data_IF_646180598754
#
_entry.id   IF_646180598754
#
_cell.length_a   1.000
_cell.length_b   1.000
_cell.length_c   1.000
_cell.angle_alpha   90.00
_cell.angle_beta   90.00
_cell.angle_gamma   90.00
#
_symmetry.space_group_name_H-M   'P 1'
#
loop_
_entity.id
_entity.type
_entity.pdbx_description
1 polymer ?
#
# COMPACT_ATOMS: atom_id res chain seq x y z
N UNK A 1 8.96 -66.81 26.06
CA UNK A 1 8.79 -65.91 27.22
C UNK A 1 9.56 -64.72 26.91
N UNK A 2 8.43 -64.27 26.37
CA UNK A 2 8.67 -62.60 25.85
C UNK A 2 8.15 -61.60 26.69
N UNK A 3 9.40 -61.18 27.54
CA UNK A 3 8.98 -60.04 28.58
C UNK A 3 8.91 -58.61 27.68
N UNK A 4 7.36 -58.43 27.56
CA UNK A 4 6.76 -56.81 26.71
C UNK A 4 7.39 -56.15 27.75
N UNK A 5 8.29 -55.24 28.00
CA UNK A 5 8.48 -53.80 28.61
C UNK A 5 7.57 -53.08 28.06
N UNK A 6 6.48 -52.64 28.91
CA UNK A 6 5.01 -51.83 28.90
C UNK A 6 5.99 -50.48 29.42
N UNK A 7 6.53 -50.14 28.45
CA UNK A 7 7.21 -48.21 28.54
C UNK A 7 6.21 -47.96 28.99
N UNK A 8 6.11 -47.76 30.57
CA UNK A 8 4.28 -46.72 30.98
C UNK A 8 5.70 -44.89 30.45
N UNK A 9 5.25 -44.52 28.89
CA UNK A 9 5.65 -43.29 29.27
C UNK A 9 4.81 -42.38 30.06
N UNK A 10 4.86 -41.75 31.34
CA UNK A 10 4.50 -41.16 31.93
C UNK A 10 4.57 -39.59 31.39
N UNK A 11 3.88 -39.15 30.95
CA UNK A 11 3.92 -37.42 30.34
C UNK A 11 3.38 -36.67 31.68
N UNK A 12 4.75 -35.82 31.79
CA UNK A 12 4.31 -35.31 33.09
C UNK A 12 3.09 -33.53 32.70
N UNK A 13 2.07 -34.11 32.88
CA UNK A 13 1.56 -32.01 32.62
C UNK A 13 2.15 -31.65 33.95
N UNK A 14 2.43 -30.19 33.39
CA UNK A 14 2.33 -29.25 34.58
C UNK A 14 0.83 -29.11 34.71
N UNK A 15 0.61 -28.71 35.75
CA UNK A 15 -0.44 -28.60 36.66
C UNK A 15 -0.68 -26.91 36.78
N UNK A 16 -1.53 -26.07 36.63
CA UNK A 16 -1.29 -24.83 36.99
C UNK A 16 -2.46 -24.53 38.58
N UNK A 17 -1.73 -24.03 39.25
CA UNK A 17 -3.04 -23.56 40.57
C UNK A 17 -2.74 -22.19 41.04
N UNK A 18 -4.35 -21.25 40.20
CA UNK A 18 -5.47 -22.11 40.03
C UNK A 18 -5.75 -22.82 38.58
N UNK A 19 -6.22 -24.11 38.39
CA UNK A 19 -6.47 -24.32 37.36
C UNK A 19 -7.16 -23.49 36.02
N UNK A 20 -7.70 -22.75 36.32
CA UNK A 20 -8.43 -21.60 35.63
C UNK A 20 -8.01 -20.91 35.07
N UNK A 21 -6.59 -20.62 34.97
CA UNK A 21 -5.96 -20.01 34.57
C UNK A 21 -6.08 -19.23 33.09
N UNK A 22 -6.62 -18.87 32.60
CA UNK A 22 -7.40 -17.79 31.08
C UNK A 22 -5.89 -17.08 30.65
N UNK A 23 -5.27 -17.55 30.03
CA UNK A 23 -4.10 -16.56 28.86
C UNK A 23 -4.96 -16.07 27.93
N UNK A 24 -4.64 -14.99 27.83
CA UNK A 24 -4.95 -13.41 26.75
C UNK A 24 -3.96 -12.94 26.07
N UNK A 25 -4.07 -13.39 25.19
CA UNK A 25 -2.72 -13.19 24.51
C UNK A 25 -3.35 -12.08 23.49
N UNK A 26 -2.98 -11.03 23.61
CA UNK A 26 -2.98 -9.95 22.75
C UNK A 26 -2.05 -9.23 21.84
N UNK A 27 -1.74 -8.71 20.81
CA UNK A 27 -0.75 -7.88 20.39
C UNK A 27 -0.73 -6.64 20.52
N UNK A 28 0.17 -6.23 21.03
CA UNK A 28 0.31 -4.75 21.53
C UNK A 28 0.35 -4.24 20.27
N UNK A 29 -0.89 -3.15 20.17
CA UNK A 29 -0.58 -2.06 18.88
C UNK A 29 0.79 -1.44 18.83
N UNK A 30 1.15 -1.65 17.22
CA UNK A 30 2.32 -0.62 17.23
C UNK A 30 1.72 0.75 17.18
N UNK A 31 1.99 1.23 18.15
CA UNK A 31 1.34 3.19 17.89
C UNK A 31 2.51 3.75 17.48
N UNK A 32 3.73 3.48 16.85
CA UNK A 32 4.79 4.38 16.38
C UNK A 32 4.49 4.32 14.97
N UNK A 33 3.95 5.72 14.34
CA UNK A 33 3.73 6.30 13.18
C UNK A 33 5.11 6.07 12.19
N UNK A 34 4.72 5.33 10.86
CA UNK A 34 6.04 5.41 10.02
C UNK A 34 5.22 5.32 8.44
N UNK A 35 6.11 5.77 7.59
CA UNK A 35 5.81 5.74 6.12
C UNK A 35 6.97 4.15 5.97
N UNK A 36 5.70 3.55 5.78
CA UNK A 36 6.22 1.74 5.15
C UNK A 36 6.67 1.60 3.84
N UNK A 37 5.74 2.41 2.57
CA UNK A 37 5.82 2.39 1.80
C UNK A 37 5.47 3.39 0.61
N UNK A 38 5.71 3.65 -0.42
CA UNK A 38 5.51 4.24 -1.43
C UNK A 38 5.67 4.11 -2.84
N UNK A 39 4.42 4.30 -3.76
CA UNK A 39 4.85 3.30 -4.94
C UNK A 39 3.85 4.15 -6.05
N UNK A 40 3.90 3.85 -7.36
CA UNK A 40 3.21 4.45 -8.29
C UNK A 40 2.88 3.24 -9.13
N UNK A 41 1.81 2.61 -9.03
CA UNK A 41 1.31 1.33 -9.93
C UNK A 41 1.19 2.12 -10.88
N UNK A 42 0.70 2.89 -11.41
CA UNK A 42 0.33 3.61 -12.98
C UNK A 42 0.83 5.02 -13.07
N UNK A 43 0.25 5.59 -14.11
CA UNK A 43 0.76 6.81 -14.27
C UNK A 43 0.17 8.28 -13.61
N UNK A 44 -1.25 7.40 -13.33
CA UNK A 44 -2.38 8.38 -12.73
C UNK A 44 -2.58 8.19 -11.31
N UNK A 45 -1.87 7.16 -11.05
CA UNK A 45 -2.45 6.69 -9.32
C UNK A 45 -0.75 6.35 -8.72
N UNK A 46 -0.77 7.39 -7.44
CA UNK A 46 0.28 7.01 -6.15
C UNK A 46 -0.44 6.79 -4.99
N UNK A 47 0.06 5.94 -4.43
CA UNK A 47 -0.14 5.59 -2.88
C UNK A 47 0.89 5.29 -1.65
N UNK A 48 0.64 5.87 -0.66
CA UNK A 48 1.29 5.93 0.55
C UNK A 48 0.88 4.88 1.73
N UNK A 49 1.63 4.13 2.04
CA UNK A 49 1.06 3.09 3.18
C UNK A 49 2.01 3.53 4.57
N UNK A 50 1.07 3.65 5.52
CA UNK A 50 1.39 4.04 7.01
C UNK A 50 1.87 2.86 8.01
N UNK A 51 2.35 2.65 9.15
CA UNK A 51 2.33 1.80 9.90
C UNK A 51 0.87 1.80 10.93
N UNK A 52 0.76 3.08 11.15
CA UNK A 52 -0.40 3.07 12.09
C UNK A 52 -1.14 4.23 11.01
N UNK A 53 -2.69 4.17 11.56
CA UNK A 53 -3.74 5.13 11.10
C UNK A 53 -3.45 6.79 12.12
N UNK A 54 -3.00 7.71 10.88
CA UNK A 54 -2.88 8.85 11.34
C UNK A 54 -4.13 9.99 11.79
N UNK A 55 -3.91 10.93 12.45
CA UNK A 55 -4.71 11.65 12.67
C UNK A 55 -5.18 12.95 11.65
N UNK A 56 -4.16 13.34 10.62
CA UNK A 56 -4.41 14.47 9.85
C UNK A 56 -3.43 13.61 8.71
N UNK A 57 -4.18 14.19 7.56
CA UNK A 57 -3.70 13.76 5.96
C UNK A 57 -2.20 14.25 5.72
N UNK A 58 -1.06 13.65 5.41
CA UNK A 58 0.39 14.44 5.18
C UNK A 58 0.11 15.41 4.11
N UNK A 59 0.96 16.73 4.43
CA UNK A 59 1.46 17.37 3.11
C UNK A 59 2.00 17.02 2.41
N UNK A 60 1.80 16.87 1.18
CA UNK A 60 2.35 16.92 -0.09
C UNK A 60 2.82 17.92 -0.92
N UNK A 61 4.10 18.37 -1.03
CA UNK A 61 4.67 19.28 -1.69
C UNK A 61 5.53 18.94 -3.19
N UNK A 62 4.51 19.30 -4.17
CA UNK A 62 4.96 18.81 -5.21
C UNK A 62 7.04 19.87 -5.40
N UNK A 63 8.11 18.76 -6.07
CA UNK A 63 8.99 20.14 -6.00
C UNK A 63 9.62 20.13 -8.00
N UNK A 64 8.77 18.90 -8.69
CA UNK A 64 9.03 19.18 -10.06
C UNK A 64 7.92 19.45 -10.67
N UNK A 65 6.47 19.77 -10.01
CA UNK A 65 5.28 19.88 -10.79
C UNK A 65 4.31 20.80 -9.37
N UNK A 66 3.50 21.30 -9.89
CA UNK A 66 2.49 22.16 -9.00
C UNK A 66 1.31 21.33 -8.23
N UNK A 67 1.23 20.81 -7.49
CA UNK A 67 0.57 20.12 -6.47
C UNK A 67 -1.05 21.02 -6.66
N UNK A 68 -0.94 21.94 -6.84
CA UNK A 68 -2.88 23.09 -6.73
C UNK A 68 -3.65 22.49 -7.45
N UNK A 69 -4.57 21.79 -6.48
CA UNK A 69 -5.52 20.90 -7.31
C UNK A 69 -5.05 20.01 -8.27
N UNK A 70 -4.11 19.31 -8.31
CA UNK A 70 -3.73 17.93 -8.91
C UNK A 70 -3.83 16.76 -8.34
N UNK A 71 -4.20 16.91 -7.07
CA UNK A 71 -4.77 15.31 -6.61
C UNK A 71 -6.18 14.92 -6.17
N UNK A 72 -6.57 14.00 -6.42
CA UNK A 72 -7.96 13.66 -5.58
C UNK A 72 -7.58 12.26 -4.66
N UNK A 73 -7.38 12.67 -3.05
CA UNK A 73 -7.32 11.59 -2.09
C UNK A 73 -8.42 10.73 -1.83
N UNK A 74 -8.03 9.07 -2.01
CA UNK A 74 -8.21 8.66 -1.34
C UNK A 74 -8.29 7.60 -0.34
N UNK A 75 -9.18 7.65 0.82
CA UNK A 75 -9.27 6.66 2.08
C UNK A 75 -9.61 4.92 1.69
N UNK A 76 -9.15 4.13 1.00
CA UNK A 76 -9.82 3.06 0.86
C UNK A 76 -10.81 2.38 1.86
N UNK A 77 -10.07 2.05 3.25
CA UNK A 77 -10.64 1.74 4.72
C UNK A 77 -11.20 2.72 5.41
N UNK A 78 -11.23 3.89 4.74
CA UNK A 78 -11.81 5.49 5.67
C UNK A 78 -10.72 5.71 6.93
N UNK A 79 -9.67 4.83 6.99
CA UNK A 79 -8.47 4.75 7.80
C UNK A 79 -7.40 5.56 6.83
N UNK A 80 -6.46 6.42 8.09
CA UNK A 80 -5.11 7.32 7.04
C UNK A 80 -4.29 6.46 7.75
N UNK A 81 -4.01 5.45 7.20
CA UNK A 81 -3.28 4.72 7.03
C UNK A 81 -2.75 3.96 5.60
N UNK A 82 -3.60 4.04 4.65
CA UNK A 82 -3.44 4.06 3.18
C UNK A 82 -4.11 5.20 2.52
N UNK A 83 -3.18 5.38 1.93
CA UNK A 83 -3.88 6.84 1.16
C UNK A 83 -3.27 6.59 -0.06
N UNK A 84 -4.36 6.79 -0.98
CA UNK A 84 -4.49 6.43 -2.39
C UNK A 84 -4.59 8.27 -3.16
N UNK A 85 -3.92 8.37 -4.10
CA UNK A 85 -3.55 9.99 -4.79
C UNK A 85 -3.44 9.69 -6.37
N UNK A 86 -4.92 9.87 -6.37
CA UNK A 86 -5.27 9.91 -7.71
C UNK A 86 -4.82 11.52 -9.07
N UNK A 87 -4.80 10.95 -9.71
CA UNK A 87 -3.60 12.66 -10.36
C UNK A 87 -4.22 13.29 -11.37
N UNK A 88 -5.42 14.19 -11.77
CA UNK A 88 -6.12 15.25 -12.00
C UNK A 88 -5.52 15.30 -13.71
N UNK A 89 -4.27 15.98 -13.35
CA UNK A 89 -3.70 16.96 -14.49
C UNK A 89 -3.15 15.94 -14.58
N UNK A 90 -3.20 16.39 -16.87
CA UNK A 90 -2.69 15.47 -17.76
C UNK A 90 -1.20 15.68 -17.78
N UNK A 91 -0.37 16.90 -17.12
CA UNK A 91 1.05 17.07 -17.28
C UNK A 91 1.64 16.54 -16.63
N UNK A 92 0.80 16.15 -15.16
CA UNK A 92 1.50 15.18 -14.28
C UNK A 92 1.89 14.01 -14.17
N UNK A 93 0.26 13.36 -14.34
CA UNK A 93 0.31 11.85 -15.11
C UNK A 93 1.27 11.92 -16.23
N UNK A 94 1.22 12.20 -16.91
CA UNK A 94 2.47 12.54 -18.13
C UNK A 94 3.60 12.11 -18.18
N UNK A 95 4.35 12.51 -16.81
CA UNK A 95 6.07 12.51 -16.49
C UNK A 95 6.23 11.55 -15.91
N UNK A 96 7.26 10.66 -16.08
CA UNK A 96 7.82 9.50 -15.77
C UNK A 96 8.09 9.11 -14.38
N UNK A 97 8.64 10.49 -13.70
CA UNK A 97 8.64 10.74 -12.52
C UNK A 97 8.38 11.72 -11.81
N UNK A 98 7.61 11.46 -11.08
CA UNK A 98 7.32 12.45 -9.62
C UNK A 98 8.40 13.04 -8.09
N UNK A 99 8.65 13.86 -8.13
CA UNK A 99 9.45 14.36 -6.88
C UNK A 99 8.83 15.27 -6.21
N UNK A 100 8.55 14.98 -5.03
CA UNK A 100 7.93 15.52 -4.17
C UNK A 100 8.29 15.16 -2.78
N UNK A 101 8.03 15.93 -1.85
CA UNK A 101 8.65 16.21 -0.51
C UNK A 101 6.92 15.85 -0.01
N UNK A 102 7.01 14.87 1.09
CA UNK A 102 5.73 14.18 1.93
C UNK A 102 6.46 14.84 3.51
N UNK A 103 5.86 15.55 4.32
CA UNK A 103 5.73 16.38 5.44
C UNK A 103 4.62 15.30 6.69
N UNK A 104 4.60 14.62 7.42
CA UNK A 104 3.99 13.79 8.21
C UNK A 104 3.96 13.27 9.58
N UNK A 105 3.79 12.98 10.35
CA UNK A 105 3.66 12.61 11.94
C UNK A 105 4.74 11.52 11.83
N UNK A 106 5.73 11.35 12.62
CA UNK A 106 6.85 9.96 12.67
C UNK A 106 6.55 10.06 14.28
N UNK A 107 6.83 9.36 14.71
CA UNK A 107 7.44 8.58 16.23
C UNK A 107 8.87 8.10 16.13
N UNK A 108 8.86 8.67 16.94
CA UNK A 108 10.86 9.18 17.47
C UNK A 108 11.16 8.05 18.38
N UNK A 109 12.32 8.06 18.40
CA UNK A 109 12.86 7.19 19.35
C UNK A 109 12.38 7.48 21.11
N UNK A 110 11.78 8.82 21.04
CA UNK A 110 11.07 9.20 22.41
C UNK A 110 9.81 8.71 22.95
N UNK A 111 9.45 7.70 21.67
CA UNK A 111 7.52 8.20 21.24
C UNK A 111 6.93 9.00 21.45
N UNK A 112 7.45 9.90 20.61
CA UNK A 112 6.86 11.47 20.41
C UNK A 112 6.25 11.17 18.95
N UNK A 113 5.37 12.30 18.63
CA UNK A 113 4.95 11.93 17.06
C UNK A 113 5.71 13.70 17.00
N UNK A 114 6.51 13.76 15.70
CA UNK A 114 7.33 14.81 15.24
C UNK A 114 6.94 14.96 14.09
N UNK A 115 7.37 15.83 13.10
CA UNK A 115 6.73 16.39 11.97
C UNK A 115 8.19 16.41 11.30
N UNK A 116 7.97 14.82 10.38
CA UNK A 116 8.69 14.07 9.61
C UNK A 116 8.77 15.03 7.92
N UNK A 117 10.17 15.25 7.12
CA UNK A 117 10.08 15.37 5.87
C UNK A 117 10.56 14.81 4.77
N UNK A 118 10.17 13.54 4.28
CA UNK A 118 11.19 12.91 2.98
C UNK A 118 10.40 13.38 1.91
N UNK A 119 11.71 13.28 1.26
CA UNK A 119 11.97 13.61 -0.27
C UNK A 119 11.52 12.57 -0.98
N UNK A 120 10.60 12.12 -1.88
CA UNK A 120 10.22 10.74 -2.34
C UNK A 120 10.45 11.11 -4.22
N UNK A 121 10.42 9.95 -4.50
CA UNK A 121 10.34 10.12 -6.49
C UNK A 121 9.96 8.74 -6.47
N UNK A 122 9.05 9.03 -7.37
CA UNK A 122 7.93 8.27 -7.88
C UNK A 122 7.72 7.65 -9.30
N UNK A 123 8.65 6.52 -9.60
CA UNK A 123 8.50 6.02 -11.04
C UNK A 123 7.36 5.40 -11.36
N UNK A 124 6.33 5.81 -12.70
CA UNK A 124 5.74 4.92 -12.72
C UNK A 124 6.01 3.70 -13.61
N UNK A 125 5.55 2.20 -12.61
CA UNK A 125 5.64 0.75 -13.47
C UNK A 125 5.14 0.80 -14.85
N UNK A 126 3.71 1.22 -14.62
CA UNK A 126 3.21 1.40 -16.09
C UNK A 126 3.42 2.57 -16.55
N UNK A 127 4.06 2.91 -18.04
CA UNK A 127 4.23 3.81 -18.87
C UNK A 127 2.64 3.99 -19.52
N UNK A 128 2.20 5.13 -19.61
CA UNK A 128 1.27 5.36 -20.29
C UNK A 128 1.48 5.07 -22.24
N UNK A 129 0.76 4.18 -22.67
CA UNK A 129 1.31 4.03 -23.89
C UNK A 129 1.11 5.21 -25.07
N UNK A 130 2.52 5.23 -25.79
CA UNK A 130 2.09 6.46 -26.70
C UNK A 130 1.02 6.10 -28.13
N UNK A 131 0.70 7.26 -28.57
CA UNK A 131 -0.55 7.65 -29.02
C UNK A 131 -0.28 6.48 -30.50
N UNK A 132 1.32 6.52 -30.45
CA UNK A 132 1.04 5.34 -31.67
C UNK A 132 1.62 3.95 -31.50
N UNK A 133 1.31 3.17 -30.67
CA UNK A 133 0.90 2.42 -29.73
C UNK A 133 -0.29 1.99 -29.58
N UNK A 134 -1.00 3.12 -28.98
CA UNK A 134 -2.75 3.09 -28.79
C UNK A 134 -3.24 2.96 -30.27
N UNK A 135 -2.63 3.31 -31.73
CA UNK A 135 -3.44 3.41 -33.20
C UNK A 135 -2.57 1.56 -33.53
N UNK A 136 -1.63 1.35 -33.29
CA UNK A 136 -1.37 0.10 -33.46
C UNK A 136 -2.07 -1.28 -32.60
N UNK A 137 -2.43 -0.85 -31.50
CA UNK A 137 -3.41 -1.93 -30.97
C UNK A 137 -4.89 -1.93 -31.00
N UNK A 138 -5.28 -0.62 -31.54
CA UNK A 138 -6.73 -0.63 -32.06
C UNK A 138 -6.43 -1.08 -33.54
N UNK A 139 -5.51 -1.25 -34.55
CA UNK A 139 -5.69 -1.75 -35.98
C UNK A 139 -5.35 -3.28 -35.84
N UNK A 140 -4.44 -3.46 -34.39
CA UNK A 140 -4.82 -5.20 -33.87
C UNK A 140 -6.15 -5.66 -33.77
N UNK A 141 -6.60 -4.85 -32.77
CA UNK A 141 -7.94 -5.45 -32.22
C UNK A 141 -9.22 -5.25 -33.73
N UNK A 142 -9.05 -4.20 -34.06
CA UNK A 142 -9.97 -4.27 -35.56
C UNK A 142 -9.73 -5.62 -36.49
N UNK A 143 -8.79 -5.54 -36.45
CA UNK A 143 -8.18 -7.34 -37.26
C UNK A 143 -8.78 -8.69 -36.59
N UNK A 144 -8.97 -8.67 -35.21
CA UNK A 144 -9.13 -9.54 -34.36
C UNK A 144 -11.11 -9.49 -34.59
N UNK A 145 -11.72 -8.71 -34.30
CA UNK A 145 -13.37 -8.68 -34.41
C UNK A 145 -14.15 -9.42 -35.32
N UNK A 146 -14.56 -10.45 -35.21
CA UNK A 146 -15.42 -11.08 -36.00
C UNK A 146 -16.35 -10.09 -37.32
N UNK A 147 -16.14 -9.90 -38.13
CA UNK A 147 -16.61 -9.34 -39.22
C UNK A 147 -18.11 -9.69 -39.10
N UNK A 148 -19.26 -9.27 -38.44
CA UNK A 148 -20.82 -9.41 -38.84
C UNK A 148 -21.14 -9.15 -39.90
N UNK A 149 -20.79 -10.62 -41.01
CA UNK A 149 -21.24 -10.25 -42.45
C UNK A 149 -23.17 -10.75 -41.81
N UNK A 150 -23.11 -9.36 -42.27
CA UNK A 150 -25.25 -9.41 -42.34
C UNK A 150 -25.45 -9.93 -43.87
N UNK A 151 -25.77 -11.17 -44.05
CA UNK A 151 -26.69 -11.92 -45.10
C UNK A 151 -28.00 -10.99 -45.10
N UNK A 152 -27.97 -10.00 -45.80
CA UNK A 152 -29.07 -9.48 -46.37
C UNK A 152 -29.66 -10.30 -47.45
#
# INVERSE_FOLDING_TARGET
>A
DSLTIDTIMERAYTHFSPDDVILRCFKERVLSQRLIRSERPESRKFSFYFSTQADSLPLLKGLNFDETNAFIVEKPTGRIDTLHYWIRDSLIYKMDTLKMSLTYLYTDTLNQLVPRTDTLRLVSKIRPKSEKELEKEHDFNMLKSPRIISKG
#
